data_IF_998475765359
#
_entry.id   IF_998475765359
#
_cell.length_a   1.000
_cell.length_b   1.000
_cell.length_c   1.000
_cell.angle_alpha   90.00
_cell.angle_beta   90.00
_cell.angle_gamma   90.00
#
_symmetry.space_group_name_H-M   'P 1'
#
loop_
_entity.id
_entity.type
_entity.pdbx_description
1 polymer ?
2 branched ?
3 non-polymer ?
4 water ?
#
# COMPACT_ATOMS: atom_id res chain seq x y z
N UNK A 3 -0.51 -26.06 -5.81
CA UNK A 3 -0.44 -24.68 -5.23
C UNK A 3 -0.19 -24.64 -3.69
N UNK A 4 1.08 -24.44 -3.25
CA UNK A 4 1.29 -24.17 -1.82
C UNK A 4 0.32 -23.07 -1.33
N UNK A 5 -0.31 -23.24 -0.14
CA UNK A 5 -1.33 -22.26 0.28
C UNK A 5 -0.84 -20.79 0.20
N UNK A 6 -1.68 -19.92 -0.38
CA UNK A 6 -1.36 -18.49 -0.66
C UNK A 6 -0.13 -18.24 -1.56
N UNK A 7 0.22 -19.24 -2.38
CA UNK A 7 1.41 -19.20 -3.24
C UNK A 7 1.51 -17.90 -4.01
N UNK A 8 0.42 -17.55 -4.68
CA UNK A 8 0.29 -16.28 -5.41
C UNK A 8 0.32 -15.06 -4.49
N UNK A 9 -0.49 -15.08 -3.43
CA UNK A 9 -0.56 -13.98 -2.45
C UNK A 9 0.82 -13.55 -1.98
N UNK A 10 1.65 -14.55 -1.67
CA UNK A 10 3.01 -14.33 -1.20
C UNK A 10 3.95 -13.76 -2.25
N UNK A 11 3.73 -14.16 -3.50
CA UNK A 11 4.48 -13.57 -4.62
C UNK A 11 4.14 -12.08 -4.82
N UNK A 12 2.85 -11.78 -4.78
CA UNK A 12 2.36 -10.42 -4.95
C UNK A 12 2.86 -9.51 -3.85
N UNK A 13 2.55 -9.83 -2.59
CA UNK A 13 3.01 -9.01 -1.46
C UNK A 13 4.49 -8.81 -1.62
N UNK A 14 5.21 -9.89 -1.95
CA UNK A 14 6.65 -9.83 -2.13
C UNK A 14 7.07 -8.76 -3.12
N UNK A 15 6.68 -8.94 -4.37
CA UNK A 15 6.91 -7.95 -5.38
C UNK A 15 6.45 -6.59 -4.85
N UNK A 16 5.25 -6.55 -4.28
CA UNK A 16 4.75 -5.33 -3.67
C UNK A 16 5.69 -4.68 -2.65
N UNK A 17 6.40 -5.49 -1.87
CA UNK A 17 7.31 -4.97 -0.86
C UNK A 17 8.56 -4.50 -1.56
N UNK A 18 9.09 -5.33 -2.46
CA UNK A 18 10.25 -4.90 -3.28
C UNK A 18 10.03 -3.54 -3.92
N UNK A 19 8.88 -3.34 -4.56
CA UNK A 19 8.57 -2.03 -5.13
C UNK A 19 8.61 -0.95 -4.05
N UNK A 20 8.15 -1.30 -2.85
CA UNK A 20 8.17 -0.34 -1.76
C UNK A 20 9.55 0.16 -1.36
N UNK A 21 10.52 -0.76 -1.10
CA UNK A 21 11.90 -0.35 -0.82
C UNK A 21 12.21 0.79 -1.76
N UNK A 22 12.16 0.50 -3.06
CA UNK A 22 12.35 1.51 -4.06
C UNK A 22 11.75 2.85 -3.63
N UNK A 23 10.45 2.85 -3.38
CA UNK A 23 9.74 4.08 -3.03
C UNK A 23 10.29 4.74 -1.76
N UNK A 24 10.76 3.94 -0.79
CA UNK A 24 11.29 4.49 0.47
C UNK A 24 12.68 5.09 0.30
N UNK A 25 13.48 4.42 -0.51
CA UNK A 25 14.79 4.91 -0.88
C UNK A 25 14.61 6.30 -1.44
N UNK A 26 13.55 6.52 -2.22
CA UNK A 26 13.36 7.84 -2.85
C UNK A 26 12.63 8.84 -1.96
N UNK A 27 12.31 8.45 -0.74
CA UNK A 27 11.51 9.33 0.07
C UNK A 27 12.05 9.66 1.45
N UNK A 28 13.36 9.46 1.68
CA UNK A 28 14.04 9.95 2.91
C UNK A 28 13.36 11.18 3.48
N UNK A 29 13.01 11.12 4.75
CA UNK A 29 12.51 12.27 5.48
C UNK A 29 11.12 12.78 5.06
N UNK A 30 10.42 12.05 4.20
CA UNK A 30 9.06 12.42 3.81
C UNK A 30 8.05 11.38 4.32
N UNK A 31 6.80 11.77 4.56
CA UNK A 31 5.79 10.73 4.81
C UNK A 31 5.44 10.00 3.52
N UNK A 32 5.18 8.71 3.65
CA UNK A 32 4.70 7.89 2.55
C UNK A 32 3.83 6.80 3.13
N UNK A 33 2.69 6.60 2.46
CA UNK A 33 1.86 5.43 2.61
C UNK A 33 1.70 4.78 1.22
N UNK A 34 1.78 3.45 1.17
CA UNK A 34 1.88 2.75 -0.09
C UNK A 34 1.18 1.40 -0.01
N UNK A 35 0.80 0.85 -1.16
CA UNK A 35 0.12 -0.43 -1.18
C UNK A 35 0.77 -1.44 -2.08
N UNK A 36 1.53 -2.36 -1.48
CA UNK A 36 2.11 -3.53 -2.10
C UNK A 36 1.08 -4.30 -2.89
N UNK A 37 -0.05 -4.65 -2.27
CA UNK A 37 -1.13 -5.40 -2.97
C UNK A 37 -1.59 -4.68 -4.21
N UNK A 38 -1.88 -3.39 -4.09
CA UNK A 38 -2.48 -2.64 -5.18
C UNK A 38 -1.69 -2.71 -6.46
N UNK A 39 -0.40 -2.40 -6.34
CA UNK A 39 0.49 -2.31 -7.47
C UNK A 39 0.70 -3.68 -8.05
N UNK A 40 0.59 -4.68 -7.20
CA UNK A 40 0.77 -6.03 -7.64
C UNK A 40 -0.44 -6.40 -8.46
N UNK A 41 -1.64 -6.06 -7.98
CA UNK A 41 -2.85 -6.34 -8.77
C UNK A 41 -2.83 -5.60 -10.10
N UNK A 42 -2.50 -4.31 -10.08
CA UNK A 42 -2.53 -3.52 -11.30
C UNK A 42 -1.51 -4.01 -12.36
N UNK A 43 -0.34 -4.42 -11.93
CA UNK A 43 0.65 -4.95 -12.83
C UNK A 43 0.24 -6.31 -13.40
N UNK A 44 -0.53 -7.05 -12.61
CA UNK A 44 -0.96 -8.38 -13.03
C UNK A 44 -1.93 -8.22 -14.16
N UNK A 45 -2.66 -7.11 -14.12
CA UNK A 45 -3.63 -6.80 -15.12
C UNK A 45 -2.82 -6.47 -16.35
N UNK A 46 -1.94 -5.49 -16.23
CA UNK A 46 -1.11 -5.08 -17.34
C UNK A 46 -0.46 -6.24 -18.09
N UNK A 47 -0.11 -7.32 -17.37
CA UNK A 47 0.45 -8.50 -18.03
C UNK A 47 -0.31 -8.84 -19.31
N UNK A 48 -1.63 -8.73 -19.27
CA UNK A 48 -2.49 -9.05 -20.40
C UNK A 48 -2.47 -8.10 -21.61
N UNK A 49 -2.04 -6.87 -21.39
CA UNK A 49 -2.02 -5.86 -22.43
C UNK A 49 -0.71 -5.93 -23.20
N UNK A 50 0.22 -6.77 -22.74
CA UNK A 50 1.61 -6.71 -23.17
C UNK A 50 2.07 -7.96 -23.92
N UNK A 51 3.19 -7.84 -24.64
CA UNK A 51 3.87 -8.98 -25.23
C UNK A 51 5.36 -8.71 -25.30
N UNK A 52 6.10 -9.62 -25.94
CA UNK A 52 7.55 -9.53 -26.04
C UNK A 52 8.27 -9.44 -24.71
N UNK A 53 9.35 -8.66 -24.72
CA UNK A 53 10.18 -8.39 -23.58
C UNK A 53 9.43 -7.59 -22.53
N UNK A 54 8.49 -6.75 -22.98
CA UNK A 54 7.72 -5.89 -22.07
C UNK A 54 6.98 -6.78 -21.05
N UNK A 55 6.34 -7.84 -21.56
CA UNK A 55 5.67 -8.84 -20.74
C UNK A 55 6.68 -9.55 -19.83
N UNK A 56 7.79 -9.96 -20.43
CA UNK A 56 8.86 -10.64 -19.74
C UNK A 56 9.36 -9.89 -18.50
N UNK A 57 9.63 -8.60 -18.69
CA UNK A 57 10.20 -7.78 -17.63
C UNK A 57 9.30 -7.84 -16.42
N UNK A 58 8.00 -7.92 -16.66
CA UNK A 58 7.01 -7.96 -15.60
C UNK A 58 6.93 -9.33 -14.99
N UNK A 59 6.77 -10.35 -15.81
CA UNK A 59 6.73 -11.72 -15.30
C UNK A 59 7.99 -12.07 -14.51
N UNK A 60 9.14 -11.58 -14.97
CA UNK A 60 10.38 -11.75 -14.22
C UNK A 60 10.36 -10.96 -12.93
N UNK A 61 9.75 -9.78 -12.93
CA UNK A 61 9.72 -9.01 -11.68
C UNK A 61 8.64 -9.53 -10.72
N UNK A 62 7.51 -10.00 -11.25
CA UNK A 62 6.41 -10.44 -10.39
C UNK A 62 6.54 -11.89 -9.98
N UNK A 63 7.16 -12.68 -10.86
CA UNK A 63 7.61 -14.03 -10.52
C UNK A 63 6.57 -15.09 -10.80
N UNK A 64 5.46 -14.66 -11.36
CA UNK A 64 4.46 -15.59 -11.89
C UNK A 64 3.94 -15.00 -13.21
N UNK A 65 3.27 -15.84 -14.00
CA UNK A 65 2.70 -15.45 -15.30
C UNK A 65 1.19 -15.45 -15.16
N UNK A 66 0.54 -14.29 -15.31
CA UNK A 66 -0.92 -14.18 -15.13
C UNK A 66 -1.76 -15.22 -15.90
N UNK A 67 -1.14 -15.80 -16.93
CA UNK A 67 -1.84 -16.65 -17.87
C UNK A 67 -1.84 -18.09 -17.44
N UNK A 68 -0.82 -18.53 -16.73
CA UNK A 68 -0.75 -19.95 -16.29
C UNK A 68 -1.96 -20.42 -15.43
N UNK A 69 -2.04 -21.73 -15.20
CA UNK A 69 -3.20 -22.36 -14.55
C UNK A 69 -3.44 -21.87 -13.14
N UNK A 70 -4.66 -21.41 -12.88
CA UNK A 70 -5.04 -20.89 -11.56
C UNK A 70 -4.42 -19.57 -11.07
N UNK A 71 -3.61 -18.89 -11.88
CA UNK A 71 -3.03 -17.60 -11.47
C UNK A 71 -4.11 -16.51 -11.28
N UNK A 72 -4.87 -16.22 -12.35
CA UNK A 72 -6.03 -15.32 -12.28
C UNK A 72 -7.12 -15.85 -11.32
N UNK A 73 -7.47 -17.15 -11.43
CA UNK A 73 -8.35 -17.78 -10.42
C UNK A 73 -7.96 -17.50 -8.96
N UNK A 74 -6.68 -17.66 -8.63
CA UNK A 74 -6.24 -17.45 -7.26
C UNK A 74 -6.31 -15.97 -6.84
N UNK A 75 -6.24 -15.07 -7.81
CA UNK A 75 -6.10 -13.61 -7.60
C UNK A 75 -7.43 -12.89 -7.35
N UNK A 76 -8.47 -13.38 -8.02
CA UNK A 76 -9.79 -12.88 -7.78
C UNK A 76 -10.28 -13.45 -6.44
N UNK A 77 -9.87 -14.68 -6.11
CA UNK A 77 -10.20 -15.20 -4.79
C UNK A 77 -9.54 -14.40 -3.66
N UNK A 78 -8.32 -13.94 -3.94
CA UNK A 78 -7.62 -13.10 -3.00
C UNK A 78 -8.43 -11.85 -2.76
N UNK A 79 -8.77 -11.16 -3.86
CA UNK A 79 -9.61 -9.96 -3.81
C UNK A 79 -10.93 -10.19 -3.07
N UNK A 80 -11.43 -11.42 -3.11
CA UNK A 80 -12.70 -11.76 -2.47
C UNK A 80 -12.51 -11.87 -0.96
N UNK A 81 -11.40 -12.48 -0.55
CA UNK A 81 -11.08 -12.65 0.85
C UNK A 81 -10.95 -11.29 1.55
N UNK A 82 -10.52 -10.30 0.78
CA UNK A 82 -10.22 -8.97 1.25
C UNK A 82 -11.45 -8.09 1.09
N UNK A 83 -12.39 -8.56 0.28
CA UNK A 83 -13.69 -7.90 0.25
C UNK A 83 -14.67 -8.62 1.16
N UNK A 84 -14.13 -9.44 2.06
CA UNK A 84 -14.91 -10.26 2.98
C UNK A 84 -16.03 -9.52 3.69
N UNK A 85 -16.97 -10.26 4.29
CA UNK A 85 -18.07 -9.65 5.05
C UNK A 85 -17.57 -8.79 6.21
N UNK A 86 -16.38 -9.15 6.73
CA UNK A 86 -15.69 -8.45 7.82
C UNK A 86 -15.35 -7.01 7.46
N UNK A 87 -15.40 -6.70 6.16
CA UNK A 87 -15.05 -5.37 5.70
C UNK A 87 -16.14 -4.37 5.97
N UNK A 88 -16.18 -3.92 7.22
CA UNK A 88 -17.12 -2.91 7.69
C UNK A 88 -16.70 -1.56 7.12
N UNK A 89 -16.63 -1.52 5.79
CA UNK A 89 -16.27 -0.33 5.02
C UNK A 89 -14.87 0.24 5.37
N UNK A 90 -13.99 -0.64 5.83
CA UNK A 90 -12.69 -0.23 6.27
C UNK A 90 -11.74 0.09 5.12
N UNK A 91 -11.88 -0.64 4.00
CA UNK A 91 -11.02 -0.45 2.84
C UNK A 91 -11.73 -0.45 1.47
N UNK A 92 -11.55 0.64 0.72
CA UNK A 92 -12.05 0.76 -0.65
C UNK A 92 -10.89 0.60 -1.62
N UNK A 93 -11.07 -0.17 -2.69
CA UNK A 93 -9.97 -0.40 -3.66
C UNK A 93 -10.37 -0.28 -5.16
N UNK A 94 -9.44 0.20 -5.99
CA UNK A 94 -9.69 0.49 -7.42
C UNK A 94 -8.48 0.31 -8.32
N UNK A 95 -8.64 -0.46 -9.42
CA UNK A 95 -7.67 -0.52 -10.51
C UNK A 95 -8.34 -0.05 -11.78
N UNK A 96 -7.57 0.58 -12.66
CA UNK A 96 -8.13 1.12 -13.86
C UNK A 96 -7.01 1.33 -14.83
N UNK A 97 -7.19 0.76 -16.01
CA UNK A 97 -6.31 1.00 -17.12
C UNK A 97 -7.09 1.85 -18.10
N UNK A 98 -6.65 3.10 -18.32
CA UNK A 98 -7.32 3.98 -19.27
C UNK A 98 -6.63 4.03 -20.62
N UNK A 99 -7.39 4.23 -21.69
CA UNK A 99 -6.82 4.16 -23.05
C UNK A 99 -7.49 5.13 -24.02
N UNK A 100 -6.70 5.79 -24.86
CA UNK A 100 -7.24 6.70 -25.87
C UNK A 100 -8.35 5.91 -26.62
N UNK A 101 -9.34 6.66 -27.14
CA UNK A 101 -10.64 6.09 -27.60
C UNK A 101 -10.84 5.46 -29.02
N UNK A 102 -9.97 5.55 -30.01
CA UNK A 102 -10.36 4.92 -31.33
C UNK A 102 -9.37 3.87 -31.80
N UNK A 103 -8.89 3.07 -30.86
CA UNK A 103 -7.83 2.13 -31.16
C UNK A 103 -8.36 0.71 -31.34
N UNK A 104 -8.10 0.13 -32.50
CA UNK A 104 -8.52 -1.23 -32.74
C UNK A 104 -7.97 -2.17 -31.65
N UNK A 105 -8.84 -2.67 -30.80
CA UNK A 105 -8.39 -3.61 -29.79
C UNK A 105 -8.31 -4.98 -30.40
N UNK A 106 -7.21 -5.68 -30.16
CA UNK A 106 -7.05 -7.00 -30.75
C UNK A 106 -8.16 -7.98 -30.33
N UNK A 107 -8.69 -8.70 -31.31
CA UNK A 107 -9.80 -9.62 -31.12
C UNK A 107 -9.53 -10.58 -29.98
N UNK A 108 -10.47 -10.60 -29.03
CA UNK A 108 -10.39 -11.52 -27.92
C UNK A 108 -9.98 -10.80 -26.67
N UNK A 109 -9.43 -9.61 -26.80
CA UNK A 109 -8.89 -8.96 -25.63
C UNK A 109 -9.92 -8.66 -24.56
N UNK A 110 -10.92 -7.85 -24.90
CA UNK A 110 -11.99 -7.51 -23.96
C UNK A 110 -12.47 -8.73 -23.14
N UNK A 111 -13.16 -9.69 -23.79
CA UNK A 111 -13.73 -10.87 -23.16
C UNK A 111 -12.76 -11.65 -22.27
N UNK A 112 -11.54 -11.84 -22.76
CA UNK A 112 -10.44 -12.42 -22.00
C UNK A 112 -10.15 -11.63 -20.71
N UNK A 113 -10.02 -10.32 -20.86
CA UNK A 113 -9.72 -9.44 -19.76
C UNK A 113 -10.84 -9.51 -18.76
N UNK A 114 -12.06 -9.60 -19.26
CA UNK A 114 -13.16 -9.63 -18.36
C UNK A 114 -13.24 -10.98 -17.70
N UNK A 115 -12.79 -12.00 -18.42
CA UNK A 115 -12.88 -13.34 -17.90
C UNK A 115 -11.93 -13.56 -16.76
N UNK A 116 -10.71 -13.06 -16.86
CA UNK A 116 -9.71 -13.36 -15.85
C UNK A 116 -9.74 -12.30 -14.76
N UNK A 117 -10.12 -11.09 -15.13
CA UNK A 117 -10.09 -10.03 -14.17
C UNK A 117 -11.40 -9.40 -13.71
N UNK A 118 -12.50 -9.66 -14.41
CA UNK A 118 -13.62 -8.73 -14.36
C UNK A 118 -13.07 -7.34 -14.65
N UNK A 119 -13.95 -6.35 -14.64
CA UNK A 119 -13.58 -5.01 -15.08
C UNK A 119 -12.99 -4.98 -16.51
N UNK A 120 -12.81 -3.79 -17.01
CA UNK A 120 -12.43 -3.67 -18.39
C UNK A 120 -11.64 -2.42 -18.55
N UNK A 121 -11.08 -2.29 -19.73
CA UNK A 121 -10.25 -1.18 -20.06
C UNK A 121 -11.21 -0.04 -20.36
N UNK A 122 -10.92 1.13 -19.79
CA UNK A 122 -11.75 2.31 -19.96
C UNK A 122 -11.26 3.25 -21.06
N UNK A 123 -12.16 3.57 -21.98
CA UNK A 123 -11.79 4.38 -23.15
C UNK A 123 -12.09 5.83 -22.93
N UNK A 124 -11.11 6.68 -23.20
CA UNK A 124 -11.33 8.10 -23.11
C UNK A 124 -10.65 8.82 -24.22
N UNK A 125 -10.91 10.11 -24.29
CA UNK A 125 -10.37 10.97 -25.31
C UNK A 125 -9.41 11.98 -24.67
N UNK A 126 -8.12 11.67 -24.77
CA UNK A 126 -7.09 12.52 -24.19
C UNK A 126 -6.82 13.78 -25.02
N UNK A 127 -7.34 13.79 -26.25
CA UNK A 127 -7.16 14.97 -27.09
C UNK A 127 -8.03 16.10 -26.50
N UNK A 128 -9.03 15.70 -25.72
CA UNK A 128 -9.84 16.62 -24.92
C UNK A 128 -9.20 16.91 -23.57
N UNK A 129 -8.00 17.48 -23.63
CA UNK A 129 -7.41 18.24 -22.52
C UNK A 129 -7.83 17.75 -21.09
N UNK A 130 -8.34 18.70 -20.31
CA UNK A 130 -8.76 18.54 -18.91
C UNK A 130 -10.02 17.71 -18.69
N UNK A 131 -10.81 17.50 -19.74
CA UNK A 131 -11.97 16.65 -19.61
C UNK A 131 -11.52 15.28 -19.21
N UNK A 132 -10.58 14.72 -19.98
CA UNK A 132 -10.02 13.40 -19.73
C UNK A 132 -9.49 13.16 -18.28
N UNK A 133 -8.67 14.06 -17.75
CA UNK A 133 -8.29 13.84 -16.33
C UNK A 133 -9.49 13.95 -15.44
N UNK A 134 -10.35 14.93 -15.71
CA UNK A 134 -11.56 15.12 -14.92
C UNK A 134 -12.33 13.83 -14.77
N UNK A 135 -12.38 13.05 -15.83
CA UNK A 135 -13.14 11.82 -15.83
C UNK A 135 -12.41 10.74 -15.05
N UNK A 136 -11.09 10.79 -15.13
CA UNK A 136 -10.27 9.78 -14.53
C UNK A 136 -10.30 10.09 -13.06
N UNK A 137 -10.42 11.37 -12.75
CA UNK A 137 -10.33 11.73 -11.36
C UNK A 137 -11.67 11.45 -10.69
N UNK A 138 -12.73 11.67 -11.46
CA UNK A 138 -14.04 11.32 -10.97
C UNK A 138 -14.24 9.83 -10.78
N UNK A 139 -13.84 9.01 -11.75
CA UNK A 139 -13.99 7.56 -11.56
C UNK A 139 -13.26 7.11 -10.30
N UNK A 140 -12.12 7.73 -10.03
CA UNK A 140 -11.28 7.33 -8.90
C UNK A 140 -11.88 7.72 -7.58
N UNK A 141 -12.36 8.97 -7.51
CA UNK A 141 -13.03 9.50 -6.32
C UNK A 141 -14.12 8.57 -5.89
N UNK A 142 -15.04 8.27 -6.81
CA UNK A 142 -16.25 7.50 -6.54
C UNK A 142 -15.98 6.01 -6.25
N UNK A 143 -14.93 5.46 -6.83
CA UNK A 143 -14.58 4.07 -6.60
C UNK A 143 -13.74 3.86 -5.37
N UNK A 144 -13.34 4.96 -4.73
CA UNK A 144 -12.68 4.88 -3.42
C UNK A 144 -13.49 5.53 -2.29
N UNK A 145 -14.82 5.29 -2.32
CA UNK A 145 -15.75 5.88 -1.37
C UNK A 145 -15.51 7.40 -1.20
N UNK A 146 -15.36 8.13 -2.31
CA UNK A 146 -15.09 9.58 -2.30
C UNK A 146 -13.77 10.08 -1.68
N UNK A 147 -12.89 9.17 -1.28
CA UNK A 147 -11.78 9.54 -0.35
C UNK A 147 -10.52 10.10 -0.98
N UNK A 148 -10.21 9.65 -2.19
CA UNK A 148 -9.01 10.06 -2.94
C UNK A 148 -9.41 10.97 -4.10
N UNK A 149 -9.02 12.23 -4.03
CA UNK A 149 -9.38 13.15 -5.10
C UNK A 149 -8.37 13.17 -6.26
N UNK A 150 -7.42 14.09 -6.24
CA UNK A 150 -6.85 14.57 -7.51
C UNK A 150 -5.70 13.75 -8.11
N UNK A 151 -5.85 12.44 -8.00
CA UNK A 151 -4.87 11.48 -8.49
C UNK A 151 -4.11 11.94 -9.74
N UNK A 152 -4.86 12.33 -10.77
CA UNK A 152 -4.26 12.75 -12.01
C UNK A 152 -3.99 14.23 -11.94
N UNK A 153 -2.72 14.58 -11.88
CA UNK A 153 -2.26 15.93 -11.57
C UNK A 153 -2.52 17.00 -12.62
N UNK A 154 -3.20 18.05 -12.18
CA UNK A 154 -3.51 19.22 -13.02
C UNK A 154 -2.43 19.45 -14.05
N UNK A 155 -1.20 19.17 -13.62
CA UNK A 155 -0.05 19.16 -14.48
C UNK A 155 -0.19 18.33 -15.80
N UNK A 156 0.66 17.29 -15.85
CA UNK A 156 0.92 16.42 -17.04
C UNK A 156 -0.20 15.41 -17.42
N UNK A 157 -0.08 15.08 -18.71
CA UNK A 157 -0.94 14.20 -19.55
C UNK A 157 -1.43 15.09 -20.70
N UNK A 158 -1.12 14.72 -21.93
CA UNK A 158 -1.46 15.62 -23.04
C UNK A 158 -2.04 14.95 -24.30
N UNK A 159 -2.26 15.73 -25.35
CA UNK A 159 -2.84 15.24 -26.57
C UNK A 159 -2.35 13.86 -26.91
N UNK A 160 -1.12 13.58 -26.51
CA UNK A 160 -0.39 12.42 -27.03
C UNK A 160 -0.43 11.19 -26.12
N UNK A 161 -0.85 11.42 -24.87
CA UNK A 161 -1.08 10.34 -23.92
C UNK A 161 -2.10 9.37 -24.47
N UNK A 162 -1.78 8.09 -24.40
CA UNK A 162 -2.65 7.07 -24.98
C UNK A 162 -2.94 5.96 -24.01
N UNK A 163 -2.22 5.97 -22.88
CA UNK A 163 -2.25 4.83 -21.94
C UNK A 163 -1.75 5.19 -20.55
N UNK A 164 -2.53 4.78 -19.54
CA UNK A 164 -2.36 5.26 -18.17
C UNK A 164 -2.83 4.18 -17.22
N UNK A 165 -2.01 3.79 -16.25
CA UNK A 165 -2.61 3.04 -15.15
C UNK A 165 -2.72 3.80 -13.86
N UNK A 166 -3.80 3.47 -13.18
CA UNK A 166 -4.20 4.07 -11.93
C UNK A 166 -4.47 2.93 -10.95
N UNK A 167 -4.12 3.16 -9.69
CA UNK A 167 -4.43 2.28 -8.58
C UNK A 167 -4.66 3.22 -7.41
N UNK A 168 -5.62 2.91 -6.55
CA UNK A 168 -5.95 3.81 -5.44
C UNK A 168 -6.65 3.09 -4.33
N UNK A 169 -6.13 3.24 -3.11
CA UNK A 169 -6.74 2.55 -2.01
C UNK A 169 -7.07 3.53 -0.92
N UNK A 170 -8.01 3.14 -0.06
CA UNK A 170 -8.38 3.89 1.14
C UNK A 170 -8.67 2.92 2.25
N UNK A 171 -8.08 3.21 3.41
CA UNK A 171 -8.20 2.39 4.58
C UNK A 171 -8.41 3.21 5.85
N UNK A 172 -9.37 2.76 6.65
CA UNK A 172 -9.72 3.34 7.95
C UNK A 172 -10.23 2.17 8.74
N UNK A 173 -9.34 1.49 9.46
CA UNK A 173 -9.65 0.25 10.19
C UNK A 173 -10.12 0.37 11.65
N UNK A 174 -10.88 -0.62 12.11
CA UNK A 174 -11.46 -0.66 13.45
C UNK A 174 -10.64 -1.62 14.26
N UNK A 175 -10.12 -1.09 15.36
CA UNK A 175 -9.25 -1.84 16.21
C UNK A 175 -9.96 -3.01 16.87
N UNK A 176 -9.22 -4.07 17.12
CA UNK A 176 -9.69 -5.08 18.02
C UNK A 176 -9.94 -4.37 19.37
N UNK A 177 -8.91 -3.82 20.01
CA UNK A 177 -9.14 -2.95 21.16
C UNK A 177 -8.80 -1.52 20.79
N UNK A 178 -9.79 -0.66 20.68
CA UNK A 178 -9.49 0.68 20.28
C UNK A 178 -9.04 1.56 21.46
N UNK A 179 -8.30 2.62 21.15
CA UNK A 179 -7.73 3.52 22.13
C UNK A 179 -8.78 4.40 22.84
N UNK A 180 -8.77 4.36 24.19
CA UNK A 180 -9.48 5.40 24.93
C UNK A 180 -9.31 6.81 24.35
N UNK A 181 -10.42 7.51 24.20
CA UNK A 181 -10.42 8.93 23.82
C UNK A 181 -9.83 9.83 24.87
N UNK A 182 -10.07 9.50 26.13
CA UNK A 182 -9.63 10.31 27.26
C UNK A 182 -8.13 10.22 27.57
N UNK A 183 -7.49 9.13 27.14
CA UNK A 183 -6.06 8.96 27.41
C UNK A 183 -5.22 9.37 26.24
N UNK A 184 -5.73 10.34 25.53
CA UNK A 184 -5.07 10.94 24.38
C UNK A 184 -4.75 12.37 24.80
N UNK A 185 -3.47 12.71 24.70
CA UNK A 185 -2.98 14.02 25.14
C UNK A 185 -1.87 14.48 24.20
N UNK A 186 -1.60 15.77 24.17
CA UNK A 186 -0.51 16.30 23.35
C UNK A 186 0.88 15.80 23.81
N UNK A 187 1.88 15.91 22.95
CA UNK A 187 3.19 15.36 23.29
C UNK A 187 4.23 15.64 22.23
N UNK A 188 5.49 15.67 22.65
CA UNK A 188 6.56 16.07 21.74
C UNK A 188 6.99 14.94 20.84
N UNK A 189 6.96 15.23 19.56
CA UNK A 189 7.47 14.30 18.57
C UNK A 189 8.75 14.91 18.01
N UNK A 190 9.78 14.09 17.97
CA UNK A 190 11.10 14.49 17.51
C UNK A 190 11.35 14.16 16.02
N UNK A 191 11.26 15.17 15.13
CA UNK A 191 11.58 14.99 13.70
C UNK A 191 12.99 14.41 13.54
N UNK A 192 13.37 14.01 12.33
CA UNK A 192 14.69 13.40 12.17
C UNK A 192 15.80 14.45 12.34
N UNK A 193 15.54 15.66 11.84
CA UNK A 193 16.50 16.76 11.98
C UNK A 193 16.67 17.25 13.42
N UNK A 194 16.15 16.47 14.37
CA UNK A 194 16.31 16.79 15.79
C UNK A 194 15.27 17.72 16.38
N UNK A 195 14.65 18.55 15.54
CA UNK A 195 13.65 19.52 15.99
C UNK A 195 12.47 18.87 16.73
N UNK A 196 11.49 19.68 17.10
CA UNK A 196 10.47 19.21 18.00
C UNK A 196 9.06 19.76 17.70
N UNK A 197 8.09 18.85 17.70
CA UNK A 197 6.70 19.17 17.34
C UNK A 197 5.63 18.50 18.26
N UNK A 198 4.64 19.28 18.61
CA UNK A 198 3.68 18.91 19.64
C UNK A 198 2.50 18.32 18.89
N UNK A 199 2.26 17.04 19.09
CA UNK A 199 1.21 16.35 18.35
C UNK A 199 0.41 15.48 19.29
N UNK A 200 -0.79 15.07 18.84
CA UNK A 200 -1.62 14.34 19.73
C UNK A 200 -1.23 12.88 19.63
N UNK A 201 -0.99 12.27 20.78
CA UNK A 201 -0.62 10.86 20.84
C UNK A 201 -1.70 10.11 21.56
N UNK A 202 -1.92 8.88 21.12
CA UNK A 202 -2.94 8.03 21.67
C UNK A 202 -2.23 7.20 22.68
N UNK A 203 -2.96 6.73 23.69
CA UNK A 203 -2.38 5.79 24.63
C UNK A 203 -3.31 4.65 24.87
N UNK A 204 -2.74 3.46 25.05
CA UNK A 204 -3.46 2.25 25.44
C UNK A 204 -2.50 1.28 26.05
N UNK A 205 -2.89 0.71 27.19
CA UNK A 205 -2.01 -0.22 27.90
C UNK A 205 -2.68 -1.57 27.89
N UNK A 206 -1.96 -2.60 27.46
CA UNK A 206 -2.59 -3.82 27.00
C UNK A 206 -1.50 -4.86 26.80
N UNK A 207 -1.88 -6.14 26.73
CA UNK A 207 -0.96 -7.21 26.32
C UNK A 207 -0.75 -7.24 24.77
N UNK A 208 0.37 -6.73 24.26
CA UNK A 208 0.63 -6.78 22.82
C UNK A 208 1.55 -7.95 22.42
N UNK A 209 1.39 -8.43 21.19
CA UNK A 209 2.45 -9.24 20.57
C UNK A 209 3.63 -8.34 20.25
N UNK A 210 4.82 -8.76 20.67
CA UNK A 210 6.01 -7.88 20.66
C UNK A 210 7.31 -8.63 20.42
N UNK A 211 8.24 -7.97 19.74
CA UNK A 211 9.54 -8.57 19.47
C UNK A 211 10.58 -7.48 19.23
N UNK A 212 11.84 -7.80 19.51
CA UNK A 212 12.97 -6.88 19.38
C UNK A 212 14.03 -7.52 18.49
N UNK A 213 14.32 -6.83 17.39
CA UNK A 213 15.24 -7.29 16.36
C UNK A 213 16.43 -6.33 16.33
N UNK A 214 17.39 -6.63 15.46
CA UNK A 214 18.53 -5.75 15.35
C UNK A 214 18.98 -5.51 13.91
N UNK A 215 19.26 -4.27 13.55
CA UNK A 215 19.89 -3.97 12.26
C UNK A 215 21.26 -4.68 12.09
N UNK A 216 21.70 -4.87 10.84
CA UNK A 216 23.08 -5.30 10.54
C UNK A 216 24.15 -4.41 11.21
N UNK A 217 23.84 -3.12 11.40
CA UNK A 217 24.78 -2.20 12.07
C UNK A 217 24.59 -2.15 13.59
N UNK A 218 23.80 -3.08 14.12
CA UNK A 218 23.84 -3.39 15.53
C UNK A 218 22.97 -2.50 16.41
N UNK A 219 21.98 -1.86 15.79
CA UNK A 219 20.98 -1.11 16.54
C UNK A 219 19.74 -1.94 16.76
N UNK A 220 19.19 -1.84 17.96
CA UNK A 220 17.97 -2.54 18.36
C UNK A 220 16.77 -1.72 17.94
N UNK A 221 15.70 -2.41 17.59
CA UNK A 221 14.45 -1.75 17.18
C UNK A 221 13.27 -2.62 17.59
N UNK A 222 12.17 -1.94 17.93
CA UNK A 222 10.89 -2.56 18.35
C UNK A 222 9.97 -2.95 17.18
N UNK A 223 9.38 -4.13 17.27
CA UNK A 223 8.25 -4.45 16.42
C UNK A 223 7.03 -4.76 17.29
N UNK A 224 5.96 -4.03 17.00
CA UNK A 224 4.70 -4.12 17.70
C UNK A 224 3.50 -4.38 16.76
N UNK A 225 2.73 -5.44 17.03
CA UNK A 225 1.47 -5.79 16.36
C UNK A 225 0.21 -5.23 17.02
N UNK A 226 -0.55 -4.42 16.26
CA UNK A 226 -1.94 -4.01 16.65
C UNK A 226 -3.08 -4.74 15.86
N UNK A 227 -3.85 -5.63 16.55
CA UNK A 227 -4.98 -6.29 15.89
C UNK A 227 -6.11 -5.31 15.55
N UNK A 228 -6.76 -5.62 14.44
CA UNK A 228 -7.99 -4.96 14.02
C UNK A 228 -9.07 -5.99 14.27
N UNK A 229 -10.33 -5.55 14.26
CA UNK A 229 -11.42 -6.38 14.79
C UNK A 229 -11.51 -7.76 14.11
N UNK A 230 -11.87 -8.75 14.91
CA UNK A 230 -12.05 -10.11 14.41
C UNK A 230 -10.81 -10.68 13.78
N UNK A 231 -9.73 -9.91 13.84
CA UNK A 231 -8.37 -10.41 13.57
C UNK A 231 -8.00 -10.71 12.10
N UNK A 232 -8.73 -10.14 11.15
CA UNK A 232 -8.42 -10.40 9.75
C UNK A 232 -7.13 -9.67 9.37
N UNK A 233 -7.02 -8.44 9.84
CA UNK A 233 -5.86 -7.60 9.61
C UNK A 233 -5.21 -7.29 10.93
N UNK A 234 -3.95 -6.88 10.83
CA UNK A 234 -3.18 -6.28 11.92
C UNK A 234 -2.31 -5.15 11.40
N UNK A 235 -2.02 -4.18 12.25
CA UNK A 235 -0.96 -3.22 11.96
C UNK A 235 0.34 -3.58 12.66
N UNK A 236 1.45 -3.34 11.99
CA UNK A 236 2.73 -3.59 12.59
C UNK A 236 3.42 -2.28 12.68
N UNK A 237 3.91 -1.94 13.87
CA UNK A 237 4.66 -0.71 14.05
C UNK A 237 6.08 -1.08 14.46
N UNK A 238 7.04 -0.34 13.87
CA UNK A 238 8.47 -0.58 14.05
C UNK A 238 9.28 0.71 13.99
N UNK A 239 10.21 0.82 14.93
CA UNK A 239 11.16 1.93 14.97
C UNK A 239 12.36 1.55 15.84
N UNK A 240 13.56 2.08 15.50
CA UNK A 240 14.73 1.96 16.33
C UNK A 240 14.50 2.60 17.68
N UNK A 241 14.97 1.90 18.69
CA UNK A 241 15.09 2.45 20.01
C UNK A 241 15.73 3.85 19.93
N UNK A 242 16.97 3.93 19.47
CA UNK A 242 17.78 5.15 19.59
C UNK A 242 17.27 6.25 18.71
N UNK A 243 16.76 7.33 19.28
CA UNK A 243 16.37 8.49 18.47
C UNK A 243 17.36 8.68 17.35
N UNK A 244 18.64 8.61 17.70
CA UNK A 244 19.74 9.10 16.84
C UNK A 244 19.81 8.38 15.50
N UNK A 245 19.11 7.26 15.42
CA UNK A 245 19.24 6.30 14.32
C UNK A 245 18.18 6.56 13.25
N UNK A 246 18.58 6.87 12.01
CA UNK A 246 17.52 7.18 11.03
C UNK A 246 16.72 5.94 10.66
N UNK A 247 15.47 6.19 10.28
CA UNK A 247 14.54 5.12 9.95
C UNK A 247 15.00 4.26 8.75
N UNK A 248 15.84 4.85 7.90
CA UNK A 248 16.51 4.18 6.80
C UNK A 248 17.17 2.87 7.22
N UNK A 249 17.79 2.85 8.39
CA UNK A 249 18.42 1.62 8.85
C UNK A 249 17.42 0.47 8.79
N UNK A 250 16.13 0.82 8.81
CA UNK A 250 15.06 -0.18 8.78
C UNK A 250 14.48 -0.36 7.39
N UNK A 251 13.99 0.74 6.83
CA UNK A 251 13.64 0.88 5.43
C UNK A 251 14.51 0.08 4.44
N UNK A 252 15.82 0.29 4.52
CA UNK A 252 16.76 -0.28 3.58
C UNK A 252 16.88 -1.79 3.73
N UNK A 253 16.21 -2.39 4.72
CA UNK A 253 16.28 -3.85 4.86
C UNK A 253 14.94 -4.52 4.88
N UNK A 254 13.88 -3.73 4.77
CA UNK A 254 12.55 -4.28 4.70
C UNK A 254 12.33 -5.25 3.54
N UNK A 255 11.82 -6.43 3.86
CA UNK A 255 11.41 -7.40 2.83
C UNK A 255 10.17 -8.12 3.30
N UNK A 256 9.40 -8.68 2.37
CA UNK A 256 8.36 -9.65 2.75
C UNK A 256 8.81 -10.60 3.85
N UNK A 257 9.93 -11.29 3.64
CA UNK A 257 10.40 -12.31 4.60
C UNK A 257 10.72 -11.72 5.99
N UNK A 258 11.37 -10.55 6.01
CA UNK A 258 11.67 -9.91 7.26
C UNK A 258 10.41 -9.77 8.14
N UNK A 259 9.32 -9.40 7.50
CA UNK A 259 8.10 -9.21 8.22
C UNK A 259 7.58 -10.53 8.78
N UNK A 260 7.78 -11.61 8.03
CA UNK A 260 7.37 -12.92 8.52
C UNK A 260 8.09 -13.25 9.83
N UNK A 261 9.39 -12.91 9.84
CA UNK A 261 10.29 -13.25 10.93
C UNK A 261 9.90 -12.56 12.20
N UNK A 262 9.41 -11.34 12.00
CA UNK A 262 8.88 -10.47 13.00
C UNK A 262 7.67 -11.09 13.66
N UNK A 263 6.62 -11.35 12.88
CA UNK A 263 5.45 -11.99 13.47
C UNK A 263 5.85 -13.35 14.07
N UNK A 264 6.44 -14.25 13.26
CA UNK A 264 6.89 -15.57 13.70
C UNK A 264 7.48 -15.45 15.09
N UNK A 265 8.29 -14.41 15.28
CA UNK A 265 9.10 -14.28 16.48
C UNK A 265 8.42 -13.46 17.57
N UNK A 266 7.11 -13.35 17.53
CA UNK A 266 6.43 -12.55 18.56
C UNK A 266 5.87 -13.24 19.80
N UNK A 267 5.64 -12.44 20.83
CA UNK A 267 5.26 -12.97 22.13
C UNK A 267 4.42 -11.91 22.79
N UNK A 268 3.35 -12.33 23.45
CA UNK A 268 2.38 -11.40 24.04
C UNK A 268 2.99 -10.87 25.32
N UNK A 269 2.95 -9.55 25.53
CA UNK A 269 3.64 -8.93 26.65
C UNK A 269 2.96 -7.64 27.02
N UNK A 270 2.92 -7.31 28.31
CA UNK A 270 2.19 -6.11 28.65
C UNK A 270 3.05 -4.87 28.33
N UNK A 271 2.39 -3.83 27.82
CA UNK A 271 3.05 -2.57 27.51
C UNK A 271 2.05 -1.44 27.63
N UNK A 272 2.60 -0.24 27.78
CA UNK A 272 1.83 0.96 27.58
C UNK A 272 2.38 1.48 26.29
N UNK A 273 1.47 1.74 25.37
CA UNK A 273 1.84 2.19 24.04
C UNK A 273 1.34 3.60 23.80
N UNK A 274 2.27 4.51 23.58
CA UNK A 274 1.89 5.83 23.15
C UNK A 274 2.14 5.83 21.65
N UNK A 275 1.13 6.23 20.90
CA UNK A 275 1.21 6.27 19.44
C UNK A 275 0.56 7.54 18.86
N UNK A 276 1.31 8.30 18.04
CA UNK A 276 0.74 9.43 17.40
C UNK A 276 -0.46 9.03 16.57
N UNK A 277 -1.49 9.86 16.65
CA UNK A 277 -2.64 9.80 15.80
C UNK A 277 -2.17 10.37 14.47
N UNK A 278 -2.57 9.77 13.35
CA UNK A 278 -2.11 10.28 12.06
C UNK A 278 -2.96 9.93 10.86
N UNK A 279 -2.78 10.74 9.82
CA UNK A 279 -3.65 10.70 8.69
C UNK A 279 -2.89 11.13 7.45
N UNK A 280 -2.44 10.14 6.65
CA UNK A 280 -1.57 10.41 5.48
C UNK A 280 -2.24 10.23 4.11
N UNK A 281 -1.78 10.99 3.12
CA UNK A 281 -2.19 10.81 1.72
C UNK A 281 -1.06 11.11 0.77
N UNK A 282 -0.66 10.09 0.03
CA UNK A 282 0.55 10.11 -0.79
C UNK A 282 0.29 9.63 -2.19
N UNK A 283 0.57 10.48 -3.16
CA UNK A 283 0.58 10.02 -4.52
C UNK A 283 1.96 9.51 -4.74
N UNK A 284 2.07 8.22 -5.08
CA UNK A 284 3.35 7.64 -5.55
C UNK A 284 3.41 7.49 -7.10
N UNK A 285 4.44 8.05 -7.74
CA UNK A 285 4.66 7.84 -9.17
C UNK A 285 5.43 6.53 -9.31
N UNK A 286 4.94 5.65 -10.18
CA UNK A 286 5.48 4.30 -10.23
C UNK A 286 6.64 4.11 -11.18
N UNK A 287 6.89 5.10 -12.02
CA UNK A 287 7.82 4.93 -13.11
C UNK A 287 9.22 4.47 -12.61
N UNK A 288 9.88 5.29 -11.78
CA UNK A 288 11.21 4.95 -11.30
C UNK A 288 11.22 3.60 -10.54
N UNK A 289 10.25 3.40 -9.61
CA UNK A 289 10.33 2.14 -8.89
C UNK A 289 10.28 0.89 -9.78
N UNK A 290 9.44 0.96 -10.81
CA UNK A 290 9.28 -0.13 -11.78
C UNK A 290 10.45 -0.27 -12.76
N UNK A 291 10.97 0.86 -13.25
CA UNK A 291 12.18 0.77 -14.10
C UNK A 291 13.25 0.05 -13.31
N UNK A 292 13.33 0.40 -12.04
CA UNK A 292 14.36 -0.13 -11.17
C UNK A 292 14.23 -1.60 -10.91
N UNK A 293 13.05 -2.15 -11.11
CA UNK A 293 12.91 -3.59 -10.92
C UNK A 293 12.98 -4.33 -12.27
N UNK A 294 13.35 -3.60 -13.31
CA UNK A 294 13.59 -4.18 -14.60
C UNK A 294 12.53 -3.84 -15.62
N UNK A 295 11.41 -3.28 -15.18
CA UNK A 295 10.31 -3.02 -16.09
C UNK A 295 10.50 -1.67 -16.81
N UNK A 296 11.41 -1.68 -17.77
CA UNK A 296 11.78 -0.48 -18.50
C UNK A 296 10.90 -0.26 -19.70
N UNK A 297 10.73 -1.32 -20.49
CA UNK A 297 10.22 -1.21 -21.86
C UNK A 297 8.91 -0.47 -21.93
N UNK A 298 8.15 -0.55 -20.85
CA UNK A 298 6.73 -0.26 -20.91
C UNK A 298 6.42 1.21 -20.95
N UNK A 299 7.43 2.05 -20.79
CA UNK A 299 7.21 3.50 -20.89
C UNK A 299 7.74 4.05 -22.20
N UNK A 300 8.28 3.16 -23.03
CA UNK A 300 9.08 3.57 -24.17
C UNK A 300 8.48 3.27 -25.54
N UNK A 301 8.06 4.36 -26.20
CA UNK A 301 7.78 4.37 -27.64
C UNK A 301 8.86 3.64 -28.39
N UNK A 302 8.45 2.76 -29.31
CA UNK A 302 9.36 2.07 -30.24
C UNK A 302 10.03 0.88 -29.56
N UNK A 303 9.52 0.50 -28.42
CA UNK A 303 10.19 -0.48 -27.60
C UNK A 303 9.20 -1.23 -26.72
N UNK A 304 8.23 -0.50 -26.19
CA UNK A 304 7.14 -1.14 -25.46
C UNK A 304 6.41 -2.03 -26.43
N UNK A 305 5.92 -3.17 -25.92
CA UNK A 305 5.16 -4.14 -26.72
C UNK A 305 3.75 -4.33 -26.13
N UNK A 306 2.82 -3.49 -26.58
CA UNK A 306 1.40 -3.60 -26.26
C UNK A 306 0.51 -4.39 -27.25
N UNK A 307 1.15 -5.23 -28.06
CA UNK A 307 0.47 -5.98 -29.13
C UNK A 307 -0.60 -6.95 -28.67
N UNK A 308 -0.57 -7.37 -27.40
CA UNK A 308 -1.65 -8.24 -26.88
C UNK A 308 -2.93 -7.43 -26.67
N UNK A 309 -2.88 -6.14 -26.96
CA UNK A 309 -3.98 -5.23 -26.72
C UNK A 309 -4.35 -4.48 -27.98
N UNK A 310 -3.36 -3.91 -28.66
CA UNK A 310 -3.67 -3.14 -29.85
C UNK A 310 -2.66 -3.41 -30.93
N UNK A 311 -3.13 -3.40 -32.18
CA UNK A 311 -2.34 -3.82 -33.31
C UNK A 311 -1.96 -2.73 -34.30
N UNK A 312 -2.50 -1.52 -34.10
CA UNK A 312 -1.97 -0.34 -34.79
C UNK A 312 -0.87 0.29 -33.93
N UNK A 313 0.36 -0.13 -34.23
CA UNK A 313 1.52 -0.01 -33.33
C UNK A 313 1.42 0.96 -32.12
N UNK A 314 1.70 2.26 -32.34
CA UNK A 314 2.43 3.00 -31.30
C UNK A 314 1.72 3.05 -29.95
N UNK A 315 2.31 2.41 -28.95
CA UNK A 315 1.79 2.48 -27.56
C UNK A 315 2.83 2.35 -26.44
N UNK A 316 2.67 3.19 -25.44
CA UNK A 316 3.52 3.13 -24.27
C UNK A 316 2.79 3.73 -23.05
N UNK A 317 3.18 3.32 -21.86
CA UNK A 317 2.51 3.80 -20.63
C UNK A 317 2.96 5.20 -20.35
N UNK A 318 2.01 6.12 -20.22
CA UNK A 318 2.34 7.54 -20.05
C UNK A 318 2.54 7.84 -18.58
N UNK A 319 1.77 7.17 -17.74
CA UNK A 319 1.74 7.56 -16.36
C UNK A 319 1.21 6.42 -15.54
N UNK A 320 1.94 6.05 -14.50
CA UNK A 320 1.59 4.91 -13.71
C UNK A 320 1.54 5.38 -12.22
N UNK A 321 0.35 5.77 -11.77
CA UNK A 321 0.19 6.41 -10.47
C UNK A 321 -0.60 5.54 -9.51
N UNK A 322 -0.12 5.42 -8.26
CA UNK A 322 -0.89 4.95 -7.13
C UNK A 322 -1.09 6.11 -6.14
N UNK A 323 -2.31 6.27 -5.66
CA UNK A 323 -2.60 7.22 -4.60
C UNK A 323 -3.34 6.52 -3.46
N UNK A 324 -2.89 6.77 -2.22
CA UNK A 324 -3.37 6.06 -1.04
C UNK A 324 -3.64 7.05 0.08
N UNK A 325 -4.76 6.84 0.77
CA UNK A 325 -5.11 7.57 2.01
C UNK A 325 -5.32 6.59 3.13
N UNK A 326 -4.70 6.82 4.27
CA UNK A 326 -4.89 5.97 5.43
C UNK A 326 -5.08 6.84 6.65
N UNK A 327 -6.16 6.59 7.38
CA UNK A 327 -6.44 7.27 8.65
C UNK A 327 -6.16 6.28 9.77
N UNK A 328 -5.24 6.62 10.68
CA UNK A 328 -5.21 5.91 11.98
C UNK A 328 -5.45 6.83 13.16
N UNK A 329 -6.53 6.57 13.89
CA UNK A 329 -6.95 7.45 14.97
C UNK A 329 -8.04 6.88 15.81
N UNK A 330 -7.68 6.04 16.77
CA UNK A 330 -8.57 5.68 17.94
C UNK A 330 -9.67 4.63 17.70
N UNK A 331 -10.53 4.87 16.70
CA UNK A 331 -11.33 3.83 16.00
C UNK A 331 -12.03 4.48 14.81
N UNK A 332 -12.28 3.65 13.79
CA UNK A 332 -13.11 4.01 12.61
C UNK A 332 -14.40 4.67 13.07
N UNK A 333 -14.74 4.36 14.32
CA UNK A 333 -16.08 4.47 14.88
C UNK A 333 -16.60 5.90 14.88
N UNK A 334 -17.87 6.04 15.26
CA UNK A 334 -18.64 7.31 15.19
C UNK A 334 -17.96 8.44 16.00
N UNK A 335 -16.81 8.90 15.47
CA UNK A 335 -15.89 9.88 16.09
C UNK A 335 -15.53 9.58 17.55
N UNK A 336 -16.22 8.59 18.15
CA UNK A 336 -16.20 8.35 19.59
C UNK A 336 -16.05 6.86 19.93
N UNK A 337 -14.98 6.54 20.66
CA UNK A 337 -14.55 5.17 20.94
C UNK A 337 -14.64 4.82 22.42
N UNK A 338 -14.68 3.52 22.68
CA UNK A 338 -14.82 2.98 24.04
C UNK A 338 -13.63 3.27 24.95
N UNK A 339 -13.89 4.22 25.86
CA UNK A 339 -12.99 4.71 26.91
C UNK A 339 -13.34 3.91 28.18
N UNK A 340 -12.85 4.24 29.38
CA UNK A 340 -11.67 5.02 29.68
C UNK A 340 -10.84 4.05 30.51
N UNK A 341 -11.46 2.91 30.81
CA UNK A 341 -11.04 1.94 31.83
C UNK A 341 -9.54 1.71 31.96
N UNK A 342 -9.11 1.61 33.22
CA UNK A 342 -7.71 1.38 33.57
C UNK A 342 -7.61 1.04 35.07
N UNK A 343 -6.95 -0.09 35.33
CA UNK A 343 -6.70 -0.62 36.68
C UNK A 343 -5.24 -0.29 37.06
N UNK A 344 -4.88 0.99 36.91
CA UNK A 344 -3.47 1.48 36.93
C UNK A 344 -2.96 2.05 38.26
N UNK A 345 -2.41 1.20 39.12
CA UNK A 345 -1.76 1.68 40.35
C UNK A 345 -0.34 2.19 40.04
N UNK A 346 0.64 1.66 40.75
CA UNK A 346 2.06 1.93 40.47
C UNK A 346 2.66 0.68 39.83
N UNK A 347 1.75 -0.16 39.31
CA UNK A 347 2.07 -1.42 38.65
C UNK A 347 2.69 -1.20 37.26
N UNK A 348 2.54 0.02 36.74
CA UNK A 348 3.06 0.48 35.43
C UNK A 348 3.86 -0.54 34.61
N UNK A 349 3.26 -1.09 33.54
CA UNK A 349 4.07 -1.94 32.66
C UNK A 349 5.00 -1.04 31.85
N UNK A 350 5.99 -1.64 31.22
CA UNK A 350 6.95 -0.87 30.42
C UNK A 350 6.33 0.05 29.32
N UNK A 351 6.99 1.15 29.03
CA UNK A 351 6.48 2.15 28.12
C UNK A 351 7.20 2.16 26.78
N UNK A 352 6.46 1.84 25.70
CA UNK A 352 6.89 2.08 24.31
C UNK A 352 6.21 3.32 23.68
N UNK A 353 7.02 4.35 23.38
CA UNK A 353 6.55 5.65 22.88
C UNK A 353 7.01 5.93 21.44
N UNK A 354 6.10 5.94 20.49
CA UNK A 354 6.50 6.31 19.14
C UNK A 354 6.61 7.82 18.93
N UNK A 355 7.42 8.49 19.77
CA UNK A 355 7.67 9.94 19.57
C UNK A 355 8.80 10.28 18.59
N UNK A 356 9.15 9.31 17.75
CA UNK A 356 10.16 9.52 16.73
C UNK A 356 9.61 8.92 15.46
N UNK A 357 10.21 9.23 14.32
CA UNK A 357 9.74 8.61 13.07
C UNK A 357 9.68 7.08 13.13
N UNK A 358 8.66 6.51 12.48
CA UNK A 358 8.43 5.07 12.60
C UNK A 358 7.74 4.55 11.36
N UNK A 359 7.58 3.24 11.34
CA UNK A 359 7.20 2.51 10.17
C UNK A 359 5.93 1.76 10.49
N UNK A 360 5.04 1.65 9.52
CA UNK A 360 3.84 0.84 9.73
C UNK A 360 3.57 -0.13 8.58
N UNK A 361 2.97 -1.27 8.91
CA UNK A 361 2.60 -2.31 7.98
C UNK A 361 1.22 -2.88 8.33
N UNK A 362 0.35 -2.98 7.33
CA UNK A 362 -0.96 -3.58 7.49
C UNK A 362 -0.93 -4.86 6.69
N UNK A 363 -1.06 -5.97 7.39
CA UNK A 363 -1.02 -7.28 6.78
C UNK A 363 -2.40 -7.91 6.87
N UNK A 364 -2.82 -8.60 5.80
CA UNK A 364 -4.02 -9.42 5.90
C UNK A 364 -3.53 -10.74 6.40
N UNK A 365 -4.02 -11.14 7.56
CA UNK A 365 -3.34 -12.19 8.30
C UNK A 365 -3.38 -13.62 7.74
N UNK A 366 -4.56 -14.09 7.33
CA UNK A 366 -4.57 -15.44 6.78
C UNK A 366 -3.54 -15.67 5.67
N UNK A 367 -3.36 -14.69 4.78
CA UNK A 367 -2.57 -14.90 3.55
C UNK A 367 -1.16 -14.39 3.68
N UNK A 368 -1.02 -13.31 4.43
CA UNK A 368 0.28 -12.66 4.60
C UNK A 368 0.44 -11.48 3.67
N UNK A 369 -0.66 -11.04 3.08
CA UNK A 369 -0.58 -9.95 2.14
C UNK A 369 -0.33 -8.64 2.88
N UNK A 370 0.69 -7.92 2.43
CA UNK A 370 0.87 -6.57 2.87
C UNK A 370 -0.08 -5.70 2.08
N UNK A 371 -1.12 -5.25 2.73
CA UNK A 371 -2.09 -4.35 2.12
C UNK A 371 -1.48 -2.99 1.98
N UNK A 372 -1.00 -2.46 3.09
CA UNK A 372 -0.43 -1.12 3.12
C UNK A 372 0.86 -1.10 3.88
N UNK A 373 1.62 -0.04 3.67
CA UNK A 373 2.98 0.06 4.16
C UNK A 373 3.24 1.53 4.20
N UNK A 374 4.14 1.96 5.08
CA UNK A 374 4.52 3.37 5.13
C UNK A 374 5.44 3.78 6.26
N UNK A 375 5.82 5.05 6.25
CA UNK A 375 6.66 5.62 7.29
C UNK A 375 6.07 6.92 7.71
N UNK A 376 6.09 7.16 9.02
CA UNK A 376 5.61 8.40 9.53
C UNK A 376 6.77 9.20 10.01
N UNK A 377 6.98 10.32 9.31
CA UNK A 377 8.10 11.23 9.51
C UNK A 377 7.72 12.42 10.39
N UNK A 378 6.61 13.06 10.05
CA UNK A 378 5.99 14.13 10.84
C UNK A 378 4.46 13.84 10.89
N UNK A 379 3.99 13.19 11.99
CA UNK A 379 2.56 12.88 12.17
C UNK A 379 1.60 14.07 12.01
#
# INVERSE_FOLDING_TARGET
VHHPPSYVAHLASDFGVRVFQQVAQASKDRNVVFSPYGVASVLAMLQLTTGGETQQQIQAAMGFKIDDKGMAPALRHLYKELMGPWNKDEISTTDAIFVQRDLKLVQGFMPHFFRLFRSTVKQVDFSEVERARFIINDWVKTHTKGMISNLLGKGAVDQLTRLVLVNALYFNGCWKTPFPDSSTHRRLFHKSDGSTVSVPMMAQTNKFNYTEFTTPDGHYYDILELPYHGDTLSMFIAAPYEKEVPLSALTNILSAQLISHWKGNMTRLPRLLVLPKFSLETEVDLRKPLENLGMTDMFRQFQADFTSLSDQEPLHVAQALQKVKIEVNESCTVASSSTAVIVSARMAPEEIIMDRPFLFVVRHNPTGTVLFMGQVMEP
#
